data_IF_872367977314
#
_entry.id   IF_872367977314
#
_cell.length_a   1.000
_cell.length_b   1.000
_cell.length_c   1.000
_cell.angle_alpha   90.00
_cell.angle_beta   90.00
_cell.angle_gamma   90.00
#
_symmetry.space_group_name_H-M   'P 1'
#
loop_
_entity.id
_entity.type
_entity.pdbx_description
1 polymer ?
#
# COMPACT_ATOMS: atom_id res chain seq x y z
N UNK A 1 -1.11 -10.41 -5.48
CA UNK A 1 -0.41 -10.59 -3.64
C UNK A 1 -0.47 -11.59 -3.32
N UNK A 2 0.05 -12.60 -3.59
CA UNK A 2 -0.06 -14.22 -2.92
C UNK A 2 1.45 -14.61 -2.66
N UNK A 3 2.46 -14.08 -2.80
CA UNK A 3 4.12 -14.48 -3.02
C UNK A 3 4.31 -13.72 -1.85
N UNK A 4 4.96 -14.08 -0.65
CA UNK A 4 5.90 -13.49 0.02
C UNK A 4 7.17 -13.63 0.50
N UNK A 5 8.16 -12.98 0.53
CA UNK A 5 9.60 -12.71 0.42
C UNK A 5 9.69 -13.28 2.69
N UNK A 6 10.83 -14.19 2.79
CA UNK A 6 11.22 -14.41 3.79
C UNK A 6 12.27 -14.52 4.23
N UNK A 7 12.64 -13.55 5.72
CA UNK A 7 14.05 -13.38 6.33
C UNK A 7 14.74 -14.47 6.35
N UNK A 8 14.00 -16.48 6.40
CA UNK A 8 14.43 -16.93 6.69
C UNK A 8 13.82 -18.10 5.87
N UNK A 9 14.99 -19.59 5.05
CA UNK A 9 14.39 -20.33 4.23
C UNK A 9 13.53 -21.76 5.45
N UNK A 10 13.71 -21.57 6.90
CA UNK A 10 13.23 -22.63 7.83
C UNK A 10 12.34 -22.10 8.74
N UNK A 11 11.20 -21.98 9.10
CA UNK A 11 10.28 -22.12 10.13
C UNK A 11 10.23 -23.11 11.42
N UNK A 12 10.68 -23.20 12.55
CA UNK A 12 10.77 -23.79 13.56
C UNK A 12 10.02 -23.53 14.51
N UNK A 13 8.59 -24.74 14.70
CA UNK A 13 7.39 -24.91 16.02
C UNK A 13 8.00 -25.92 16.74
N UNK A 14 7.67 -26.02 17.91
CA UNK A 14 8.20 -26.77 18.99
C UNK A 14 8.68 -28.17 18.93
N UNK A 15 10.07 -27.33 18.20
CA UNK A 15 11.35 -28.51 18.03
C UNK A 15 11.26 -28.80 16.75
N UNK A 16 9.88 -29.42 16.04
CA UNK A 16 9.95 -29.13 14.56
C UNK A 16 10.37 -28.15 13.28
N UNK A 17 11.59 -28.56 12.48
CA UNK A 17 11.83 -27.50 11.76
C UNK A 17 11.05 -27.58 9.92
N UNK A 18 10.14 -26.58 9.73
CA UNK A 18 9.95 -27.13 8.15
C UNK A 18 10.28 -25.73 7.38
N UNK A 19 10.11 -25.95 5.66
CA UNK A 19 10.35 -24.96 5.36
C UNK A 19 9.42 -23.59 5.22
N UNK A 20 9.70 -22.46 5.29
CA UNK A 20 8.82 -21.50 5.36
C UNK A 20 7.73 -20.83 4.72
N UNK A 21 6.31 -21.13 4.89
CA UNK A 21 5.39 -20.45 4.19
C UNK A 21 5.79 -19.19 3.29
N UNK A 22 5.92 -19.36 2.25
CA UNK A 22 5.99 -18.51 1.11
C UNK A 22 5.48 -17.64 0.67
N UNK A 23 3.65 -17.83 0.74
CA UNK A 23 2.65 -17.60 0.42
C UNK A 23 1.73 -18.70 -0.36
N UNK A 24 0.58 -18.30 -0.89
CA UNK A 24 -0.56 -19.32 -1.22
C UNK A 24 -0.13 -20.26 -2.72
N UNK A 25 0.32 -18.93 -3.20
CA UNK A 25 0.82 -19.52 -4.61
C UNK A 25 2.23 -20.42 -4.98
N UNK A 26 2.77 -20.48 -3.43
CA UNK A 26 4.38 -21.07 -3.22
C UNK A 26 3.80 -22.44 -2.72
N UNK A 27 3.24 -22.44 -1.47
CA UNK A 27 2.96 -23.59 -0.53
C UNK A 27 1.72 -23.48 -0.27
N UNK A 28 0.88 -24.20 1.17
CA UNK A 28 0.12 -24.02 2.61
C UNK A 28 0.99 -23.75 3.62
N UNK A 29 -0.26 -23.02 4.17
CA UNK A 29 -0.21 -22.25 5.28
C UNK A 29 0.27 -23.29 6.93
N UNK A 30 -0.63 -24.56 6.72
CA UNK A 30 -0.23 -25.06 8.01
C UNK A 30 1.08 -25.75 8.11
N UNK A 31 1.19 -26.16 8.87
CA UNK A 31 2.41 -26.24 9.55
C UNK A 31 2.85 -27.87 9.27
N UNK A 32 2.91 -28.48 8.47
CA UNK A 32 2.94 -29.68 8.63
C UNK A 32 4.07 -30.07 7.22
N UNK A 33 4.52 -31.40 6.76
CA UNK A 33 5.68 -31.65 5.44
C UNK A 33 4.66 -31.41 4.44
N UNK A 34 3.63 -31.65 3.86
CA UNK A 34 2.78 -32.26 2.84
C UNK A 34 2.54 -30.42 2.29
N UNK A 35 1.84 -29.84 3.80
CA UNK A 35 1.35 -28.44 3.15
C UNK A 35 2.65 -27.29 2.97
N UNK A 36 3.96 -27.75 3.49
CA UNK A 36 5.14 -26.75 3.03
C UNK A 36 5.65 -27.12 1.86
N UNK A 37 5.46 -28.33 0.68
CA UNK A 37 6.18 -28.47 -0.10
C UNK A 37 5.67 -27.82 -0.97
N UNK A 38 6.15 -26.86 -1.84
CA UNK A 38 6.25 -25.87 -3.44
C UNK A 38 5.47 -26.36 -4.06
N UNK A 39 4.28 -26.41 -4.64
CA UNK A 39 3.29 -27.29 -5.68
C UNK A 39 3.11 -25.89 -6.92
N UNK A 40 3.80 -26.60 -8.05
CA UNK A 40 3.42 -25.20 -8.95
C UNK A 40 1.69 -25.19 -9.51
N UNK A 41 1.16 -26.07 -9.19
CA UNK A 41 -0.25 -25.85 -9.54
C UNK A 41 -0.70 -24.84 -8.24
N UNK A 42 -0.89 -24.09 -8.28
CA UNK A 42 -0.65 -23.15 -6.94
C UNK A 42 -1.09 -22.02 -7.65
N UNK A 43 -0.12 -21.74 -8.72
CA UNK A 43 0.45 -20.34 -9.81
C UNK A 43 -1.12 -20.35 -10.47
N UNK A 44 -1.62 -21.34 -11.33
CA UNK A 44 -2.76 -21.49 -11.68
C UNK A 44 -4.57 -21.18 -10.76
N UNK A 45 -3.80 -21.13 -9.80
CA UNK A 45 -5.07 -21.43 -8.79
C UNK A 45 -5.20 -19.53 -8.64
N UNK A 46 -3.86 -18.80 -8.37
CA UNK A 46 -3.64 -17.96 -7.60
C UNK A 46 -4.02 -16.75 -9.12
N UNK A 47 -4.22 -17.29 -10.53
CA UNK A 47 -4.69 -16.75 -11.76
C UNK A 47 -6.14 -16.69 -11.12
N UNK A 48 -6.64 -17.39 -11.57
CA UNK A 48 -8.25 -18.14 -11.34
C UNK A 48 -8.15 -17.03 -10.15
N UNK A 49 -8.08 -16.89 -9.06
CA UNK A 49 -8.99 -16.48 -8.01
C UNK A 49 -8.00 -14.66 -8.71
N UNK A 50 -7.03 -13.96 -8.70
CA UNK A 50 -6.93 -12.92 -9.32
C UNK A 50 -7.95 -12.51 -10.22
N UNK A 51 -8.37 -13.08 -11.20
CA UNK A 51 -8.82 -12.93 -12.47
C UNK A 51 -10.66 -12.91 -11.74
N UNK A 52 -10.98 -13.56 -11.03
CA UNK A 52 -12.37 -12.99 -10.08
C UNK A 52 -12.12 -12.22 -9.46
N UNK A 53 -11.40 -12.12 -8.59
CA UNK A 53 -11.39 -10.81 -7.95
C UNK A 53 -11.02 -9.44 -8.84
N UNK A 54 -10.47 -9.43 -9.02
CA UNK A 54 -10.39 -8.08 -10.38
C UNK A 54 -11.59 -7.91 -11.23
N UNK A 55 -12.43 -9.13 -11.65
CA UNK A 55 -13.66 -8.94 -12.60
C UNK A 55 -15.01 -8.30 -11.45
N UNK A 56 -14.77 -8.59 -9.81
CA UNK A 56 -15.82 -8.46 -9.34
C UNK A 56 -15.42 -6.04 -8.53
N UNK A 57 -13.94 -6.06 -8.88
CA UNK A 57 -13.55 -4.93 -8.17
C UNK A 57 -14.30 -3.92 -9.95
N UNK A 58 -13.64 -4.74 -10.73
CA UNK A 58 -14.42 -3.70 -11.69
C UNK A 58 -15.80 -3.63 -12.03
N UNK A 59 -16.79 -4.58 -11.28
CA UNK A 59 -17.95 -4.50 -11.35
C UNK A 59 -18.15 -3.59 -10.48
N UNK A 60 -17.62 -3.42 -9.07
CA UNK A 60 -18.25 -2.30 -8.24
C UNK A 60 -17.28 -1.18 -8.22
N UNK A 61 -16.23 -0.66 -9.16
CA UNK A 61 -15.74 0.61 -9.31
C UNK A 61 -16.18 1.17 -10.30
N UNK A 62 -17.26 0.54 -11.99
CA UNK A 62 -18.06 0.81 -12.42
C UNK A 62 -19.77 0.63 -12.52
N UNK A 63 -19.95 -0.39 -12.02
CA UNK A 63 -21.28 -0.49 -11.84
C UNK A 63 -22.38 -0.05 -10.61
N UNK A 64 -21.50 1.09 -10.65
CA UNK A 64 -22.26 2.35 -9.85
C UNK A 64 -22.08 2.07 -7.81
N UNK A 65 -21.48 0.75 -7.72
CA UNK A 65 -20.93 0.87 -6.02
C UNK A 65 -20.29 1.71 -5.80
N UNK A 66 -19.19 2.13 -6.43
CA UNK A 66 -18.34 3.31 -6.31
C UNK A 66 -19.21 4.63 -6.30
N UNK A 67 -20.26 4.96 -6.49
CA UNK A 67 -21.18 6.46 -6.42
C UNK A 67 -21.18 7.18 -5.03
N UNK A 68 -20.92 8.18 -5.78
CA UNK A 68 -20.76 9.13 -3.97
C UNK A 68 -22.20 8.97 -3.19
N UNK A 69 -23.25 8.99 -4.00
CA UNK A 69 -24.47 8.71 -3.78
C UNK A 69 -24.67 7.45 -2.54
N UNK A 70 -23.59 6.74 -2.59
CA UNK A 70 -23.69 5.27 -2.03
C UNK A 70 -22.57 5.83 -0.25
N UNK A 71 -21.99 6.97 -0.49
CA UNK A 71 -20.98 7.53 0.86
C UNK A 71 -21.23 6.77 2.12
N UNK A 72 -23.18 7.17 2.37
CA UNK A 72 -22.91 6.62 3.75
C UNK A 72 -23.39 5.17 4.00
N UNK A 73 -23.31 4.40 2.68
CA UNK A 73 -23.86 2.93 3.05
C UNK A 73 -22.45 2.00 3.31
N UNK A 74 -21.43 2.87 2.68
CA UNK A 74 -19.88 2.33 3.42
C UNK A 74 -19.86 2.86 4.52
N UNK A 75 -19.77 3.88 4.96
CA UNK A 75 -19.84 4.00 6.73
C UNK A 75 -20.62 3.58 7.70
N UNK A 76 -21.56 3.46 7.45
CA UNK A 76 -22.90 2.61 8.03
C UNK A 76 -22.70 1.42 8.82
N UNK A 77 -21.40 0.73 8.25
CA UNK A 77 -21.20 -0.48 8.74
C UNK A 77 -20.20 -0.83 10.15
N UNK A 78 -19.45 0.54 10.09
CA UNK A 78 -18.06 0.63 10.81
C UNK A 78 -18.15 1.98 11.77
N UNK A 79 -18.66 2.93 11.46
CA UNK A 79 -18.87 3.95 12.31
C UNK A 79 -19.87 3.77 13.38
N UNK A 80 -20.62 3.15 13.51
CA UNK A 80 -22.11 3.11 14.40
C UNK A 80 -21.80 3.06 16.34
N UNK A 81 -20.27 2.38 16.64
CA UNK A 81 -19.68 1.69 17.32
C UNK A 81 -18.81 2.46 18.14
N UNK A 82 -18.00 3.51 17.09
CA UNK A 82 -16.52 3.67 16.47
C UNK A 82 -16.40 5.06 17.80
N UNK A 83 -15.67 5.73 18.67
CA UNK A 83 -15.04 6.81 19.11
C UNK A 83 -15.41 7.92 18.40
N UNK A 84 -14.82 7.57 16.95
CA UNK A 84 -14.65 8.79 15.96
C UNK A 84 -16.22 9.11 15.00
N UNK A 85 -16.91 8.64 15.42
CA UNK A 85 -18.08 8.88 15.11
C UNK A 85 -18.80 10.57 14.31
N UNK A 86 -18.60 11.37 15.33
CA UNK A 86 -18.97 12.55 15.19
C UNK A 86 -18.14 12.93 13.62
N UNK A 87 -16.54 12.74 13.86
CA UNK A 87 -15.50 13.39 12.89
C UNK A 87 -16.32 12.60 11.30
N UNK A 88 -16.94 11.78 11.38
CA UNK A 88 -16.80 11.19 10.45
C UNK A 88 -18.76 11.44 9.91
N UNK A 89 -19.50 11.63 10.75
CA UNK A 89 -20.63 12.40 10.64
C UNK A 89 -20.91 13.93 9.55
N UNK A 90 -19.70 14.60 10.39
CA UNK A 90 -19.70 15.87 9.96
C UNK A 90 -19.19 16.00 8.37
N UNK A 91 -18.23 14.64 7.72
CA UNK A 91 -17.33 15.26 6.82
C UNK A 91 -18.91 14.28 5.79
N UNK A 92 -19.79 13.36 5.98
CA UNK A 92 -20.71 12.56 5.28
C UNK A 92 -21.59 13.63 5.02
N UNK A 93 -22.28 14.38 6.42
CA UNK A 93 -22.61 15.69 6.08
C UNK A 93 -22.42 16.62 4.76
N UNK A 94 -21.67 16.72 4.76
CA UNK A 94 -20.23 17.79 3.98
C UNK A 94 -20.75 16.97 2.77
N UNK A 95 -20.34 16.08 2.38
CA UNK A 95 -20.53 15.72 0.81
C UNK A 95 -21.68 15.21 0.28
N UNK A 96 -22.49 15.00 1.27
CA UNK A 96 -24.26 15.22 0.80
C UNK A 96 -24.53 16.75 0.75
N UNK A 97 -24.38 17.50 1.39
CA UNK A 97 -24.72 18.89 1.15
C UNK A 97 -23.79 19.39 -0.16
N UNK A 98 -22.78 18.53 -0.27
CA UNK A 98 -21.95 19.01 -2.06
C UNK A 98 -23.21 18.45 -3.45
N UNK A 99 -23.02 17.08 -2.67
CA UNK A 99 -24.34 16.25 -4.19
C UNK A 99 -25.91 16.86 -4.04
N UNK A 100 -26.10 17.06 -3.12
CA UNK A 100 -27.54 17.94 -3.16
C UNK A 100 -27.46 18.93 -4.06
N UNK A 101 -26.01 20.20 -3.54
CA UNK A 101 -25.80 21.27 -4.08
C UNK A 101 -25.54 21.20 -5.76
N UNK A 102 -24.80 19.74 -5.96
CA UNK A 102 -24.70 19.73 -7.59
C UNK A 102 -25.49 19.15 -8.35
N UNK A 103 -26.65 18.24 -7.55
CA UNK A 103 -27.82 17.84 -8.03
C UNK A 103 -29.04 19.18 -8.37
N UNK A 104 -28.82 20.06 -7.64
CA UNK A 104 -29.29 21.26 -7.46
C UNK A 104 -29.37 22.26 -8.96
N UNK A 105 -27.90 22.03 -9.26
CA UNK A 105 -26.98 22.54 -10.45
C UNK A 105 -27.50 21.96 -12.20
N UNK A 106 -28.22 20.93 -11.92
CA UNK A 106 -28.10 19.65 -12.73
C UNK A 106 -27.35 18.60 -12.97
N UNK A 107 -26.00 18.82 -12.04
CA UNK A 107 -24.89 17.58 -12.01
C UNK A 107 -25.45 16.67 -11.48
N UNK A 108 -25.34 15.59 -11.87
CA UNK A 108 -26.09 14.32 -11.58
C UNK A 108 -25.41 13.12 -11.68
N UNK A 109 -25.56 11.96 -10.96
CA UNK A 109 -24.79 10.88 -11.63
C UNK A 109 -25.13 9.93 -12.94
N UNK A 110 -26.28 10.63 -13.35
CA UNK A 110 -27.04 10.36 -14.50
C UNK A 110 -26.44 10.62 -15.86
N UNK A 111 -26.09 11.75 -15.24
CA UNK A 111 -25.42 13.03 -16.81
C UNK A 111 -23.66 13.02 -16.45
N UNK A 112 -23.18 12.77 -15.15
CA UNK A 112 -21.63 12.88 -15.20
C UNK A 112 -21.35 11.67 -14.56
N UNK A 113 -20.84 11.00 -15.30
CA UNK A 113 -19.95 9.79 -15.19
C UNK A 113 -18.88 9.53 -13.85
N UNK A 114 -18.16 11.09 -13.93
CA UNK A 114 -17.36 11.13 -12.51
C UNK A 114 -17.74 11.06 -11.45
N UNK A 115 -19.28 10.81 -11.19
CA UNK A 115 -19.94 11.07 -10.04
C UNK A 115 -20.20 9.49 -9.64
N UNK A 116 -20.40 8.48 -10.63
CA UNK A 116 -20.94 7.40 -10.27
C UNK A 116 -20.23 6.24 -10.38
N UNK A 117 -18.72 6.69 -11.24
CA UNK A 117 -17.94 5.41 -11.28
C UNK A 117 -16.64 5.84 -10.84
N UNK A 118 -15.24 5.45 -10.22
CA UNK A 118 -14.14 5.71 -10.01
C UNK A 118 -13.17 5.14 -10.50
N UNK A 119 -11.90 5.00 -10.98
CA UNK A 119 -10.77 4.11 -11.76
C UNK A 119 -10.16 3.54 -10.70
N UNK A 120 -10.19 2.66 -10.55
CA UNK A 120 -9.28 1.28 -9.61
C UNK A 120 -8.28 0.60 -10.31
N UNK A 121 -7.07 0.42 -9.69
CA UNK A 121 -5.88 0.22 -10.14
C UNK A 121 -5.65 -1.16 -9.03
N UNK A 122 -4.71 -2.51 -10.07
CA UNK A 122 -4.36 -3.11 -8.79
C UNK A 122 -2.96 -3.33 -8.70
N UNK A 123 -2.05 -3.69 -7.96
CA UNK A 123 -0.63 -4.22 -8.09
C UNK A 123 -0.21 -5.63 -6.89
N UNK A 124 0.56 -5.83 -7.15
CA UNK A 124 1.25 -6.58 -6.35
C UNK A 124 2.99 -6.27 -6.18
N UNK A 125 3.88 -7.50 -5.61
CA UNK A 125 5.11 -7.44 -5.36
C UNK A 125 5.13 -8.42 -6.62
N UNK A 126 6.29 -8.06 -7.48
CA UNK A 126 6.93 -9.11 -8.59
C UNK A 126 7.92 -9.41 -8.35
N UNK A 127 7.33 -11.06 -7.24
CA UNK A 127 8.09 -12.19 -6.33
C UNK A 127 8.55 -13.31 -7.21
N UNK A 128 7.80 -13.61 -7.67
CA UNK A 128 7.32 -14.93 -8.08
C UNK A 128 7.86 -15.03 -9.88
N UNK A 129 9.20 -14.65 -10.27
CA UNK A 129 9.06 -14.11 -11.71
C UNK A 129 8.82 -14.95 -12.85
N UNK A 130 8.88 -16.24 -12.60
CA UNK A 130 8.13 -17.61 -13.40
C UNK A 130 6.60 -17.14 -13.83
N UNK A 131 5.90 -16.70 -12.86
CA UNK A 131 4.41 -16.27 -12.81
C UNK A 131 4.22 -15.08 -13.65
N UNK A 132 5.56 -14.12 -13.12
CA UNK A 132 5.19 -12.88 -13.64
C UNK A 132 5.62 -12.93 -15.74
N UNK A 133 6.59 -13.43 -15.83
CA UNK A 133 6.93 -13.91 -17.08
C UNK A 133 5.71 -14.35 -17.79
N UNK A 134 5.20 -15.40 -17.24
CA UNK A 134 3.96 -16.18 -18.04
C UNK A 134 2.96 -14.73 -18.32
N UNK A 135 2.76 -14.07 -17.93
CA UNK A 135 1.76 -13.59 -17.89
C UNK A 135 1.95 -11.63 -18.20
N UNK A 136 3.82 -11.51 -19.08
CA UNK A 136 4.11 -10.38 -19.78
C UNK A 136 3.50 -10.98 -21.22
N UNK A 137 3.37 -9.44 -21.64
CA UNK A 137 2.71 -9.58 -23.20
C UNK A 137 3.13 -8.87 -23.81
N UNK A 138 3.27 -8.64 -25.37
CA UNK A 138 3.42 -7.76 -25.91
C UNK A 138 2.61 -7.08 -26.39
N UNK A 139 2.28 -5.58 -26.28
CA UNK A 139 1.02 -4.33 -26.75
C UNK A 139 1.24 -4.83 -28.06
N UNK A 140 -0.34 -4.90 -28.85
CA UNK A 140 0.34 -5.14 -30.23
C UNK A 140 0.02 -3.54 -30.84
N UNK A 141 -0.20 -2.52 -30.46
CA UNK A 141 0.03 -1.47 -31.12
C UNK A 141 1.35 -0.61 -30.99
N UNK A 142 2.13 -0.43 -29.30
CA UNK A 142 3.16 -0.30 -29.72
C UNK A 142 4.34 -1.64 -30.00
N UNK A 143 3.89 -2.47 -29.56
CA UNK A 143 5.51 -3.70 -29.27
C UNK A 143 6.07 -4.00 -28.42
N UNK A 144 5.43 -2.37 -27.39
CA UNK A 144 6.15 -2.94 -26.10
C UNK A 144 5.62 -4.28 -25.15
N UNK A 145 7.05 -4.53 -24.30
CA UNK A 145 6.37 -5.38 -23.35
C UNK A 145 5.80 -4.96 -21.67
N UNK A 146 4.33 -5.62 -21.59
CA UNK A 146 3.69 -5.15 -20.40
C UNK A 146 2.96 -6.42 -19.34
N UNK A 147 3.47 -6.35 -18.14
CA UNK A 147 2.99 -7.56 -17.20
C UNK A 147 1.62 -7.00 -17.41
N UNK A 148 0.76 -7.89 -17.70
CA UNK A 148 -0.26 -7.83 -17.21
C UNK A 148 -1.37 -9.08 -16.00
N UNK A 149 0.09 -8.84 -15.39
CA UNK A 149 -0.60 -9.93 -13.85
C UNK A 149 -0.67 -8.49 -12.65
N UNK A 150 -0.53 -7.33 -13.13
CA UNK A 150 -1.23 -5.92 -12.56
C UNK A 150 -1.03 -4.89 -13.07
N UNK A 151 -1.83 -3.74 -12.47
CA UNK A 151 -1.27 -2.83 -13.30
C UNK A 151 -0.06 -1.98 -12.94
N UNK A 152 0.45 -2.04 -11.58
CA UNK A 152 1.86 -1.58 -10.91
C UNK A 152 2.27 -2.70 -10.13
N UNK A 153 3.23 -2.74 -10.55
CA UNK A 153 4.25 -3.97 -9.90
C UNK A 153 5.28 -3.01 -8.99
N UNK A 154 6.01 -4.07 -7.84
CA UNK A 154 6.90 -3.42 -7.43
C UNK A 154 8.47 -4.42 -6.76
N UNK A 155 9.12 -3.69 -6.38
CA UNK A 155 10.56 -4.50 -6.26
C UNK A 155 10.46 -4.63 -4.40
N UNK A 156 10.15 -5.78 -4.35
CA UNK A 156 10.79 -5.76 -2.20
C UNK A 156 11.96 -5.30 -1.79
N UNK A 157 12.16 -4.75 -0.60
CA UNK A 157 13.33 -4.53 -0.03
C UNK A 157 14.29 -5.56 0.20
N UNK A 158 14.06 -6.89 -0.33
CA UNK A 158 14.95 -7.49 0.11
C UNK A 158 15.32 -8.34 -1.87
N UNK A 159 14.51 -7.50 -2.54
CA UNK A 159 14.99 -7.94 -4.18
C UNK A 159 15.43 -7.34 -4.78
N UNK A 160 15.80 -6.22 -4.58
CA UNK A 160 15.82 -4.82 -5.05
C UNK A 160 17.25 -4.57 -5.29
N UNK A 161 18.57 -5.84 -5.54
CA UNK A 161 19.85 -6.21 -6.45
C UNK A 161 20.02 -5.57 -7.43
N UNK A 162 20.67 -4.57 -7.87
CA UNK A 162 21.12 -3.90 -9.45
C UNK A 162 21.29 -4.83 -10.13
N UNK A 163 21.85 -5.90 -9.93
CA UNK A 163 22.71 -6.89 -10.98
C UNK A 163 21.52 -8.35 -10.92
N UNK A 164 20.02 -8.12 -10.00
CA UNK A 164 19.49 -9.60 -10.10
C UNK A 164 18.26 -9.26 -10.92
N UNK A 165 17.46 -10.69 -10.76
CA UNK A 165 16.72 -11.08 -11.83
C UNK A 165 15.35 -10.08 -11.39
N UNK A 166 14.98 -9.86 -10.36
CA UNK A 166 13.91 -8.88 -10.31
C UNK A 166 13.90 -7.22 -10.84
N UNK A 167 15.09 -7.08 -10.88
CA UNK A 167 15.24 -5.38 -11.22
C UNK A 167 15.52 -4.96 -13.18
N UNK A 168 16.56 -6.37 -12.93
CA UNK A 168 15.78 -7.16 -14.73
C UNK A 168 15.09 -7.18 -15.16
N UNK A 169 14.13 -7.82 -15.02
CA UNK A 169 12.35 -7.94 -14.94
C UNK A 169 11.62 -6.41 -14.98
N UNK A 170 12.11 -5.75 -14.01
CA UNK A 170 11.05 -4.50 -13.46
C UNK A 170 11.63 -3.45 -14.91
N UNK A 171 12.88 -3.68 -15.66
CA UNK A 171 13.63 -2.48 -16.36
C UNK A 171 12.84 -2.64 -17.65
N UNK A 172 12.36 -4.03 -18.57
CA UNK A 172 12.02 -4.62 -19.24
C UNK A 172 10.66 -4.33 -19.35
N UNK A 173 9.47 -4.34 -18.38
CA UNK A 173 8.44 -3.59 -18.54
C UNK A 173 7.67 -2.26 -18.73
N UNK A 174 6.75 -2.08 -19.33
CA UNK A 174 6.26 -1.23 -19.51
C UNK A 174 5.15 -0.01 -18.17
N UNK A 175 4.77 -1.29 -17.37
CA UNK A 175 4.13 -0.90 -16.23
C UNK A 175 4.96 0.62 -15.48
N UNK A 176 4.09 1.29 -14.56
CA UNK A 176 4.78 2.03 -13.76
C UNK A 176 4.82 0.79 -12.88
N UNK A 177 6.17 1.09 -12.03
CA UNK A 177 6.60 0.33 -10.83
C UNK A 177 7.10 0.95 -9.73
N UNK A 178 7.03 0.47 -8.94
CA UNK A 178 7.43 0.51 -7.54
C UNK A 178 8.86 0.14 -6.43
N UNK A 179 9.35 0.70 -5.68
CA UNK A 179 10.95 0.28 -5.12
C UNK A 179 10.75 0.36 -3.88
N UNK A 180 11.01 -0.70 -3.02
CA UNK A 180 10.68 -0.17 -1.65
C UNK A 180 11.91 0.36 -1.32
N UNK A 181 12.31 1.06 -0.23
CA UNK A 181 13.25 1.90 0.67
C UNK A 181 13.33 1.58 1.77
N UNK A 182 14.33 0.70 2.44
CA UNK A 182 14.07 0.74 3.60
C UNK A 182 15.97 1.53 4.16
N UNK A 183 15.81 1.26 5.50
CA UNK A 183 16.93 2.00 6.27
C UNK A 183 17.97 1.50 5.73
N UNK A 184 18.30 0.46 4.92
CA UNK A 184 20.09 -0.37 4.47
C UNK A 184 19.54 0.72 3.20
N UNK A 185 19.20 1.43 2.90
CA UNK A 185 19.30 2.13 1.30
C UNK A 185 20.43 3.36 1.46
N UNK A 186 21.27 3.55 0.54
CA UNK A 186 21.86 4.83 0.71
C UNK A 186 21.66 5.80 -0.52
N UNK A 187 21.86 6.82 -0.69
CA UNK A 187 21.43 7.79 -1.73
C UNK A 187 22.64 7.37 -3.21
N UNK A 188 23.77 6.90 -3.61
CA UNK A 188 24.23 6.53 -4.21
C UNK A 188 23.78 5.19 -4.70
N UNK A 189 23.51 3.56 -4.07
CA UNK A 189 22.71 3.07 -4.70
C UNK A 189 20.84 3.44 -5.08
N UNK A 190 20.63 4.54 -4.73
CA UNK A 190 18.99 4.30 -5.05
C UNK A 190 19.12 5.27 -6.59
N UNK A 191 20.23 6.16 -6.39
CA UNK A 191 20.38 6.80 -7.41
C UNK A 191 20.80 5.88 -8.62
N UNK A 192 21.30 4.88 -8.91
CA UNK A 192 21.57 3.58 -9.16
C UNK A 192 20.52 2.58 -9.75
N UNK A 193 19.70 2.18 -8.75
CA UNK A 193 18.24 2.13 -9.08
C UNK A 193 17.82 2.89 -10.32
N UNK A 194 17.29 3.70 -9.92
CA UNK A 194 16.62 5.08 -10.34
C UNK A 194 17.08 5.09 -12.04
N UNK A 195 18.31 4.87 -12.18
CA UNK A 195 19.10 4.81 -13.31
C UNK A 195 18.65 3.72 -14.23
N UNK A 196 18.62 2.80 -13.78
CA UNK A 196 18.20 1.41 -14.05
C UNK A 196 16.38 1.12 -14.54
N UNK A 197 15.71 1.81 -13.43
CA UNK A 197 14.96 1.35 -13.94
C UNK A 197 13.56 2.55 -14.25
N UNK A 198 14.44 3.85 -13.98
CA UNK A 198 13.76 5.10 -15.16
C UNK A 198 14.82 5.79 -15.85
N UNK A 199 15.33 4.96 -17.01
CA UNK A 199 16.47 6.15 -17.57
C UNK A 199 16.25 6.71 -18.68
N UNK A 200 14.98 6.94 -19.10
CA UNK A 200 13.97 7.97 -19.84
C UNK A 200 13.79 9.44 -18.86
N UNK A 201 13.62 9.38 -17.50
CA UNK A 201 13.51 10.31 -16.25
C UNK A 201 12.20 10.44 -16.50
N UNK A 202 11.20 9.84 -17.15
CA UNK A 202 9.92 9.98 -17.09
C UNK A 202 8.81 9.69 -15.84
N UNK A 203 8.29 11.14 -16.00
CA UNK A 203 7.64 11.40 -14.49
C UNK A 203 6.42 9.66 -14.04
N UNK A 204 6.12 9.59 -13.30
CA UNK A 204 5.08 8.69 -12.78
C UNK A 204 5.30 7.24 -13.26
N UNK A 205 6.87 6.84 -14.05
CA UNK A 205 7.33 6.04 -13.99
C UNK A 205 7.93 5.08 -12.69
N UNK A 206 8.42 5.74 -11.94
CA UNK A 206 9.00 4.99 -10.88
C UNK A 206 8.62 5.81 -8.93
N UNK A 207 7.69 4.80 -8.52
CA UNK A 207 7.45 5.33 -7.21
C UNK A 207 8.71 4.56 -6.11
N UNK A 208 8.93 5.87 -5.10
CA UNK A 208 9.62 4.91 -4.36
C UNK A 208 9.05 4.93 -3.02
N UNK A 209 9.19 3.83 -2.82
CA UNK A 209 8.35 3.68 -0.92
C UNK A 209 9.07 3.07 0.10
N UNK A 210 9.45 4.76 0.67
CA UNK A 210 9.94 4.09 1.91
C UNK A 210 9.35 3.76 3.19
N UNK A 211 9.96 2.85 3.79
CA UNK A 211 9.61 2.03 4.98
C UNK A 211 10.63 1.85 5.69
N UNK A 212 10.79 3.06 6.35
CA UNK A 212 12.04 3.30 7.41
C UNK A 212 11.66 3.14 8.67
N UNK A 213 10.77 2.89 9.66
CA UNK A 213 10.05 3.03 10.52
C UNK A 213 10.15 4.28 11.47
N UNK A 214 9.26 4.49 12.34
CA UNK A 214 8.81 5.96 13.06
C UNK A 214 10.32 6.90 13.49
N UNK A 215 11.06 5.60 13.90
CA UNK A 215 12.38 6.13 14.43
C UNK A 215 13.25 6.46 13.82
N UNK A 216 13.05 6.29 12.40
CA UNK A 216 14.26 6.81 11.43
C UNK A 216 14.26 6.98 10.20
N UNK A 217 12.80 7.35 10.19
CA UNK A 217 12.61 7.93 9.03
C UNK A 217 13.40 9.50 8.66
N UNK A 218 12.95 10.40 9.84
CA UNK A 218 13.67 11.49 9.82
C UNK A 218 14.92 11.98 9.77
N UNK A 219 16.15 10.75 10.04
CA UNK A 219 17.22 10.44 9.91
C UNK A 219 18.07 9.78 8.53
N UNK A 220 16.95 9.03 7.73
CA UNK A 220 16.96 8.01 6.63
C UNK A 220 16.47 9.29 5.61
N UNK A 221 15.61 9.48 5.66
CA UNK A 221 14.64 9.98 4.41
C UNK A 221 15.60 11.10 3.93
N UNK A 222 15.74 12.47 4.70
CA UNK A 222 16.18 13.54 3.92
C UNK A 222 17.15 13.31 3.23
N UNK A 223 18.01 12.83 3.34
CA UNK A 223 19.66 12.31 2.45
C UNK A 223 19.03 11.95 1.13
N UNK A 224 18.18 10.85 0.93
CA UNK A 224 17.67 10.35 -0.03
C UNK A 224 16.28 11.46 -1.37
N UNK A 225 15.64 12.07 -0.61
CA UNK A 225 14.84 13.12 -1.15
C UNK A 225 16.03 14.10 -1.98
N UNK A 226 17.07 14.81 -1.03
CA UNK A 226 18.05 15.38 -1.26
C UNK A 226 18.56 15.26 -2.77
N UNK A 227 19.48 13.70 -2.46
CA UNK A 227 19.97 12.95 -3.26
C UNK A 227 19.42 13.10 -4.99
N UNK A 228 18.23 12.84 -4.56
CA UNK A 228 16.58 12.44 -6.45
C UNK A 228 16.54 13.93 -6.45
N UNK A 229 16.54 15.09 -5.48
CA UNK A 229 16.41 16.26 -5.93
C UNK A 229 17.24 17.08 -6.73
N UNK A 230 18.87 17.15 -6.32
CA UNK A 230 19.75 17.01 -6.75
C UNK A 230 20.16 16.57 -8.30
N UNK A 231 19.68 15.68 -8.33
CA UNK A 231 20.21 14.84 -9.72
C UNK A 231 18.93 15.14 -10.77
N UNK A 232 17.85 16.03 -10.63
CA UNK A 232 16.91 16.22 -11.28
C UNK A 232 15.48 14.73 -11.73
N UNK A 233 16.02 13.98 -10.79
CA UNK A 233 15.06 12.87 -11.02
C UNK A 233 13.73 13.09 -10.57
N UNK A 234 12.89 12.64 -11.38
CA UNK A 234 11.56 12.46 -11.33
C UNK A 234 11.37 11.24 -11.00
N UNK A 235 10.75 10.89 -10.19
CA UNK A 235 9.93 10.16 -9.32
C UNK A 235 8.57 10.28 -8.28
N UNK A 236 7.85 9.20 -7.57
CA UNK A 236 6.54 9.61 -6.67
C UNK A 236 7.26 9.17 -5.66
N UNK A 237 7.55 9.76 -4.61
CA UNK A 237 7.30 9.53 -2.91
C UNK A 237 6.23 8.91 -2.34
N UNK A 238 6.05 7.58 -1.82
CA UNK A 238 5.23 6.89 -1.36
C UNK A 238 5.71 6.09 0.30
N UNK A 239 5.12 6.80 1.46
CA UNK A 239 5.33 6.38 2.49
C UNK A 239 4.04 4.70 2.85
N UNK A 240 5.47 3.80 3.18
CA UNK A 240 4.78 2.44 3.74
C UNK A 240 4.90 2.59 5.22
N UNK A 241 4.20 3.31 5.81
CA UNK A 241 4.12 3.35 7.51
C UNK A 241 4.46 1.93 8.21
N UNK A 242 4.18 0.93 7.45
CA UNK A 242 3.32 -0.26 7.99
C UNK A 242 4.94 -1.23 8.43
N UNK A 243 5.42 -1.53 7.17
CA UNK A 243 6.70 -2.86 7.07
C UNK A 243 7.68 -2.05 8.35
N UNK A 244 8.10 -1.03 8.10
CA UNK A 244 9.05 -0.10 9.15
C UNK A 244 8.63 -0.67 10.92
N UNK A 245 7.37 -0.94 10.95
CA UNK A 245 7.29 -0.53 12.39
C UNK A 245 6.63 -1.85 12.74
N UNK A 246 7.02 -3.19 12.59
CA UNK A 246 6.92 -4.29 12.92
C UNK A 246 7.60 -4.69 14.82
N UNK A 247 6.71 -5.18 15.47
CA UNK A 247 7.17 -5.83 16.85
C UNK A 247 6.39 -6.91 17.37
N UNK A 248 6.99 -7.43 17.98
CA UNK A 248 6.58 -8.24 18.45
C UNK A 248 5.99 -8.04 20.08
N UNK A 249 4.78 -8.73 20.39
CA UNK A 249 3.65 -8.08 21.36
C UNK A 249 2.89 -9.86 21.91
N UNK A 250 2.81 -9.73 23.07
CA UNK A 250 1.95 -10.84 23.74
C UNK A 250 2.08 -12.11 22.67
N UNK A 251 3.61 -12.83 22.16
CA UNK A 251 3.59 -13.76 21.16
C UNK A 251 2.80 -13.03 19.71
N UNK A 252 2.37 -12.32 19.53
CA UNK A 252 2.26 -12.09 18.03
C UNK A 252 2.98 -10.50 17.50
N UNK A 253 3.17 -10.76 16.04
CA UNK A 253 3.78 -9.69 15.77
C UNK A 253 2.32 -8.38 15.66
N UNK A 254 2.64 -7.33 15.79
CA UNK A 254 2.05 -6.79 15.97
C UNK A 254 2.64 -5.42 14.98
N UNK A 255 1.95 -4.46 14.91
CA UNK A 255 2.50 -2.73 14.73
C UNK A 255 1.65 -1.54 15.60
N UNK A 256 2.77 -1.01 16.61
CA UNK A 256 1.76 0.52 17.03
C UNK A 256 1.20 0.63 16.09
N UNK A 257 -0.32 1.01 16.11
CA UNK A 257 -1.06 2.15 15.34
C UNK A 257 0.07 3.63 15.73
N UNK A 258 0.21 4.52 16.93
CA UNK A 258 1.27 5.59 16.81
C UNK A 258 2.18 5.67 16.24
N UNK A 259 2.65 4.71 16.00
CA UNK A 259 4.23 4.69 15.34
C UNK A 259 3.77 4.45 13.88
N UNK A 260 2.80 3.78 13.71
CA UNK A 260 2.17 4.15 11.82
C UNK A 260 1.89 5.84 11.68
N UNK A 261 1.48 6.30 12.38
CA UNK A 261 0.99 7.53 12.50
C UNK A 261 1.86 8.54 12.29
N UNK A 262 3.26 8.20 13.30
CA UNK A 262 4.21 9.09 13.34
C UNK A 262 5.34 9.22 11.95
N UNK A 263 5.38 7.50 11.62
CA UNK A 263 5.99 7.78 10.45
C UNK A 263 5.79 8.47 8.90
N UNK A 264 4.45 8.14 8.78
CA UNK A 264 3.70 9.16 8.24
C UNK A 264 3.74 10.64 8.28
N UNK A 265 3.17 10.97 9.23
CA UNK A 265 3.78 12.95 9.58
C UNK A 265 4.94 13.48 9.58
N UNK A 266 6.32 12.40 10.12
CA UNK A 266 7.57 12.92 9.81
C UNK A 266 7.57 12.52 8.40
N UNK A 267 7.51 11.66 7.02
CA UNK A 267 7.57 11.86 6.24
C UNK A 267 6.78 13.22 5.39
N UNK A 268 5.85 13.35 5.88
CA UNK A 268 5.44 14.88 5.16
C UNK A 268 6.14 15.63 5.57
N UNK A 269 6.29 15.73 7.12
CA UNK A 269 7.73 17.16 7.53
C UNK A 269 8.42 17.09 6.46
N UNK A 270 9.89 15.85 6.48
CA UNK A 270 10.54 15.66 5.59
C UNK A 270 10.53 16.31 4.15
N UNK A 271 9.60 15.85 3.54
CA UNK A 271 8.72 16.14 2.34
C UNK A 271 8.95 17.82 2.29
N UNK A 272 8.14 18.43 2.92
CA UNK A 272 7.99 19.90 3.28
C UNK A 272 9.04 20.50 3.15
N UNK A 273 9.72 20.05 4.66
CA UNK A 273 10.91 20.82 4.70
C UNK A 273 12.45 20.64 3.84
N UNK A 274 12.68 19.38 2.64
CA UNK A 274 13.00 19.34 1.70
C UNK A 274 12.43 20.38 -0.08
N UNK A 275 11.36 20.58 -0.02
CA UNK A 275 10.69 21.57 -0.84
C UNK A 275 10.09 20.66 -1.86
N UNK A 276 10.10 18.65 -1.37
CA UNK A 276 9.53 18.30 -2.22
C UNK A 276 8.27 17.55 -2.06
N UNK A 277 7.60 16.24 -2.69
CA UNK A 277 6.26 16.19 -2.92
C UNK A 277 6.14 14.64 -1.99
N UNK A 278 5.13 14.96 -1.24
CA UNK A 278 4.69 13.35 -0.56
C UNK A 278 3.79 12.96 -1.18
N UNK A 279 3.99 12.21 -2.58
CA UNK A 279 3.30 11.77 -3.27
C UNK A 279 1.51 11.04 -3.16
N UNK A 280 2.05 9.68 -1.98
CA UNK A 280 1.21 9.02 -1.03
C UNK A 280 1.77 8.00 -0.33
N UNK A 281 0.52 6.71 -0.12
CA UNK A 281 0.51 5.96 0.95
C UNK A 281 0.91 4.81 0.61
N UNK A 282 1.09 3.73 0.96
CA UNK A 282 0.97 2.16 0.70
C UNK A 282 0.99 1.51 2.34
N UNK A 283 -0.17 0.85 2.10
CA UNK A 283 -1.03 0.41 3.70
C UNK A 283 -0.97 -0.90 3.49
N UNK A 284 -1.18 -1.87 4.41
CA UNK A 284 -1.71 -2.88 4.34
C UNK A 284 -3.14 -2.90 5.41
N UNK A 285 -4.49 -2.89 4.78
CA UNK A 285 -5.45 -3.33 5.56
C UNK A 285 -6.44 -3.52 5.11
N UNK A 286 -7.36 -4.17 6.04
CA UNK A 286 -8.63 -5.21 6.00
C UNK A 286 -9.84 -4.22 6.40
N UNK A 287 -10.85 -4.47 5.78
CA UNK A 287 -12.55 -3.89 5.82
C UNK A 287 -13.18 -4.81 6.99
N UNK A 288 -12.20 -6.21 7.40
CA UNK A 288 -12.53 -7.24 8.81
C UNK A 288 -12.10 -6.08 9.85
N UNK A 289 -13.86 -6.50 11.30
CA UNK A 289 -13.31 -5.84 12.21
C UNK A 289 -12.20 -7.14 13.09
N UNK A 290 -10.85 -6.75 12.66
CA UNK A 290 -9.68 -7.53 13.12
C UNK A 290 -8.71 -6.52 14.07
N UNK A 291 -8.12 -7.70 15.44
CA UNK A 291 -7.11 -6.93 16.35
C UNK A 291 -5.58 -7.50 15.99
N UNK A 292 -5.35 -6.78 14.74
CA UNK A 292 -3.82 -7.13 14.72
C UNK A 292 -2.85 -6.27 14.57
N UNK A 293 -3.44 -4.72 14.78
CA UNK A 293 -2.45 -3.63 15.32
C UNK A 293 -2.86 -2.76 16.61
N UNK A 294 -1.76 -2.77 17.32
CA UNK A 294 -2.54 -2.14 18.57
C UNK A 294 -2.39 -0.88 18.59
N UNK A 295 -3.17 -0.24 19.45
CA UNK A 295 -4.02 1.23 20.19
C UNK A 295 -4.64 1.74 18.60
N UNK A 296 -4.82 3.13 17.87
CA UNK A 296 -6.38 3.35 17.51
C UNK A 296 -7.10 3.67 18.32
N UNK A 297 -7.98 4.27 17.98
CA UNK A 297 -9.59 4.72 18.39
C UNK A 297 -10.19 3.46 19.96
N UNK A 298 -9.98 2.16 19.42
CA UNK A 298 -10.56 1.69 20.45
C UNK A 298 -9.46 1.08 21.54
N UNK A 299 -8.07 1.54 21.37
CA UNK A 299 -6.81 1.55 22.36
C UNK A 299 -6.91 -0.46 22.62
N UNK A 300 -6.39 -0.99 21.63
CA UNK A 300 -6.17 -2.03 20.99
C UNK A 300 -4.99 -2.91 22.05
N UNK A 301 -5.22 -3.48 23.14
CA UNK A 301 -4.05 -3.57 23.73
C UNK A 301 -3.29 -5.18 23.36
N UNK A 302 -2.20 -5.39 23.42
CA UNK A 302 -1.44 -6.96 23.66
C UNK A 302 -2.37 -8.38 23.67
N UNK A 303 -2.99 -7.83 24.81
CA UNK A 303 -4.37 -9.06 25.14
C UNK A 303 -5.17 -9.02 24.12
N UNK A 304 -5.82 -8.39 23.27
CA UNK A 304 -6.90 -8.38 22.52
C UNK A 304 -6.41 -9.02 21.26
N UNK A 305 -5.20 -9.12 20.93
CA UNK A 305 -4.99 -9.71 19.70
C UNK A 305 -5.28 -11.17 19.28
N UNK A 306 -5.41 -12.00 20.74
CA UNK A 306 -5.82 -13.25 20.24
C UNK A 306 -7.42 -13.54 20.18
N UNK A 307 -7.69 -12.26 19.81
CA UNK A 307 -9.62 -12.62 19.65
C UNK A 307 -9.83 -12.56 18.30
N UNK A 308 -9.02 -12.16 17.52
CA UNK A 308 -9.21 -11.41 16.49
C UNK A 308 -7.91 -11.40 15.06
N UNK A 309 -7.17 -12.31 15.68
CA UNK A 309 -5.72 -12.50 15.22
C UNK A 309 -5.93 -13.20 13.64
N UNK A 310 -6.19 -12.76 12.32
CA UNK A 310 -6.88 -13.51 11.42
C UNK A 310 -5.43 -13.37 9.54
N UNK A 311 -4.25 -13.15 10.15
CA UNK A 311 -3.04 -13.18 9.43
C UNK A 311 -1.97 -13.97 9.76
N UNK A 312 -1.40 -14.62 8.79
CA UNK A 312 -0.34 -14.94 8.98
C UNK A 312 0.95 -14.80 8.88
N UNK A 313 0.94 -13.52 8.23
CA UNK A 313 1.76 -12.72 7.70
C UNK A 313 2.05 -11.33 8.60
N UNK A 314 1.68 -10.56 7.66
CA UNK A 314 1.98 -8.99 8.82
C UNK A 314 0.86 -8.55 9.46
N UNK A 315 0.49 -7.55 10.34
CA UNK A 315 -0.43 -7.17 11.31
C UNK A 315 -0.97 -6.26 10.36
N UNK A 316 -2.53 -6.08 9.54
CA UNK A 316 -3.01 -5.05 8.74
C UNK A 316 -3.91 -4.13 9.89
N UNK A 317 -4.02 -2.74 8.89
CA UNK A 317 -4.93 -1.75 9.85
C UNK A 317 -6.57 -2.61 9.68
N UNK A 318 -7.07 -2.39 10.36
CA UNK A 318 -8.71 -2.52 10.54
C UNK A 318 -8.96 -1.54 10.12
N UNK A 319 -10.71 -1.39 9.83
CA UNK A 319 -11.53 -0.08 8.71
C UNK A 319 -11.41 0.75 9.69
N UNK A 320 -11.07 1.15 11.09
CA UNK A 320 -11.14 1.85 11.62
C UNK A 320 -9.97 2.47 12.09
N UNK A 321 -9.00 1.96 12.05
CA UNK A 321 -7.51 2.36 12.25
C UNK A 321 -7.10 3.25 10.76
N UNK A 322 -7.87 2.26 9.53
CA UNK A 322 -7.31 2.98 8.00
C UNK A 322 -8.09 3.80 8.01
N UNK A 323 -9.53 4.42 8.60
CA UNK A 323 -10.14 5.57 8.34
C UNK A 323 -9.49 6.97 9.23
N UNK A 324 -9.49 6.31 10.53
CA UNK A 324 -8.48 7.08 10.98
C UNK A 324 -7.30 7.85 10.54
N UNK A 325 -6.18 6.97 9.68
CA UNK A 325 -5.14 7.45 8.83
C UNK A 325 -5.68 8.27 7.83
N UNK A 326 -6.53 8.06 7.13
CA UNK A 326 -6.91 8.60 6.35
C UNK A 326 -7.20 10.07 6.21
N UNK A 327 -8.18 10.39 7.59
CA UNK A 327 -8.76 11.74 8.08
C UNK A 327 -7.10 12.37 8.38
N UNK A 328 -6.18 11.62 9.38
CA UNK A 328 -4.71 12.36 9.42
C UNK A 328 -3.84 12.97 8.21
N UNK A 329 -4.25 12.04 6.88
CA UNK A 329 -3.55 12.68 5.50
C UNK A 329 -4.26 13.66 5.11
N UNK A 330 -5.88 13.67 5.01
CA UNK A 330 -6.72 14.43 4.60
C UNK A 330 -6.43 16.09 5.23
N UNK A 331 -5.75 16.08 6.27
CA UNK A 331 -5.89 17.08 7.30
C UNK A 331 -4.38 17.96 7.17
N UNK A 332 -3.51 17.13 6.60
CA UNK A 332 -1.83 17.29 6.39
C UNK A 332 -2.25 17.92 4.73
N UNK A 333 -2.49 17.22 3.93
CA UNK A 333 -3.01 17.57 2.47
C UNK A 333 -3.40 18.96 2.48
N UNK A 334 -4.71 19.37 3.02
CA UNK A 334 -4.96 20.69 3.58
C UNK A 334 -4.23 21.49 4.24
N UNK A 335 -3.31 21.01 4.72
CA UNK A 335 -2.72 22.21 5.54
C UNK A 335 -1.29 22.70 4.47
N UNK A 336 -1.08 21.14 3.68
CA UNK A 336 0.20 21.94 2.71
C UNK A 336 -0.88 22.49 1.42
N UNK A 337 -1.50 22.55 1.15
CA UNK A 337 -2.47 22.95 -0.11
C UNK A 337 -2.86 24.80 0.42
N UNK A 338 -2.35 25.12 1.91
CA UNK A 338 -3.50 26.47 2.22
C UNK A 338 -2.14 26.90 2.85
N UNK A 339 -0.91 27.06 2.11
CA UNK A 339 0.57 27.84 2.78
C UNK A 339 -0.04 29.32 3.52
N UNK A 340 -1.34 30.27 3.01
CA UNK A 340 -1.60 31.03 3.44
C UNK A 340 -1.98 31.43 4.78
N UNK A 341 -2.81 30.23 5.36
CA UNK A 341 -3.65 30.00 6.68
C UNK A 341 -2.11 30.32 7.61
N UNK A 342 -1.30 29.12 7.43
CA UNK A 342 -0.53 28.67 8.62
C UNK A 342 0.63 29.82 9.49
N UNK A 343 0.58 31.06 8.34
CA UNK A 343 1.22 32.84 8.72
C UNK A 343 0.53 33.28 9.89
N UNK A 344 -0.68 33.20 9.86
CA UNK A 344 -2.05 33.58 10.56
C UNK A 344 -2.56 33.29 11.82
N UNK A 345 -1.20 32.32 12.00
CA UNK A 345 -1.90 31.00 13.62
C UNK A 345 -0.58 31.21 14.90
N UNK A 346 0.54 31.78 14.45
CA UNK A 346 1.57 32.39 15.17
C UNK A 346 1.57 33.60 15.46
#
# INVERSE_FOLDING_TARGET
QFAKPRSSDNETKDGKTLPSYRGDIINGIDFDEASRIPDPQRQAMAYRQSAATLNLLRAFAQGGFASLDNVHRWMLGFVSDSPQRNRYEALSARITETIDFMRAIGITADNHRSLSETEFYTSHEALLLGYEEALTRVDSTSGNWYATSGHMLWIGDRTRQPDHAHVEYCRGVENPIGLKCGPSMDADGLLNLIDILNPNNEAGRLTLIARFGSDKVGDHLPRLVRAVEKEGRKVVWSCDPMHGNTVSAGGYKTRPFERVLKEVETFFDVHQAEGSHAGGVHIEMTGKNVTECTGGARAISADDLSDRYHTHCDPRLNAEQSLELAFLIAERLKRDRSPAEAVAAE
#
